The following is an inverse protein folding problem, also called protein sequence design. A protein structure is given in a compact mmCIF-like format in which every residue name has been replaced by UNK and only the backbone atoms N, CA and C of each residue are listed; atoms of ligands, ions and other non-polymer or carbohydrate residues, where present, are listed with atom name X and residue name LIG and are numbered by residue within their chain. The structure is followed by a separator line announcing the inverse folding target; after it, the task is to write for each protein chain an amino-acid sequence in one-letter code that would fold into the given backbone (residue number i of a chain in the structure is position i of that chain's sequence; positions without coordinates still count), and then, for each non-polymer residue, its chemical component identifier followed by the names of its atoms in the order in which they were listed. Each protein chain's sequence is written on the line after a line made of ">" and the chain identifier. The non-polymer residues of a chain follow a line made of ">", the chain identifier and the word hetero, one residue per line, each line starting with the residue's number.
data_IF_024286469162
#
_entry.id   IF_024286469162
#
_cell.length_a   1.000
_cell.length_b   1.000
_cell.length_c   1.000
_cell.angle_alpha   90.00
_cell.angle_beta   90.00
_cell.angle_gamma   90.00
#
_symmetry.space_group_name_H-M   'P 1'
#
loop_
_entity.id
_entity.type
_entity.pdbx_description
1 polymer ?
#
# COMPACT_ATOMS: atom_id res chain seq x y z
N UNK A 1 10.22 -5.11 11.18
CA UNK A 1 9.28 -4.37 9.87
C UNK A 1 7.91 -4.05 9.68
N UNK A 2 7.39 -5.49 9.22
CA UNK A 2 6.26 -5.25 9.96
C UNK A 2 5.46 -4.73 10.92
N UNK A 3 5.58 -5.36 11.99
CA UNK A 3 5.17 -4.89 13.39
C UNK A 3 5.46 -3.44 13.82
N UNK A 4 6.69 -2.94 12.91
CA UNK A 4 6.45 -1.40 13.29
C UNK A 4 5.27 -0.52 11.76
N UNK A 5 5.44 -1.32 11.08
CA UNK A 5 4.35 -0.25 10.54
C UNK A 5 2.91 -0.67 10.82
N UNK A 6 2.82 -1.77 11.31
CA UNK A 6 1.21 -1.80 11.70
C UNK A 6 1.10 -1.06 13.19
N UNK A 7 2.35 -0.93 13.96
CA UNK A 7 1.68 0.19 15.37
C UNK A 7 2.01 1.32 14.64
N UNK A 8 2.39 1.78 13.83
CA UNK A 8 2.18 3.12 13.25
C UNK A 8 1.11 3.07 12.77
N UNK A 9 0.70 2.53 11.79
CA UNK A 9 -0.49 2.64 11.09
C UNK A 9 -2.15 2.94 12.44
N UNK A 10 -1.74 2.14 13.39
CA UNK A 10 -2.30 1.73 15.01
C UNK A 10 -2.47 3.51 15.45
N UNK A 11 -1.58 4.19 15.64
CA UNK A 11 -0.94 4.99 16.13
C UNK A 11 -2.00 6.22 15.60
N UNK A 12 -1.48 6.12 14.19
CA UNK A 12 -2.24 7.06 13.47
C UNK A 12 -3.88 7.22 12.99
N UNK A 13 -4.31 5.62 13.40
CA UNK A 13 -5.59 5.33 13.00
C UNK A 13 -6.10 5.76 14.64
N UNK A 14 -5.34 5.47 15.82
CA UNK A 14 -5.95 6.36 17.28
C UNK A 14 -6.51 7.87 17.05
N UNK A 15 -4.80 8.56 16.17
CA UNK A 15 -4.88 9.92 16.38
C UNK A 15 -6.26 10.42 15.82
N UNK A 16 -6.62 10.21 14.56
CA UNK A 16 -7.35 10.68 13.68
C UNK A 16 -9.14 10.15 14.13
N UNK A 17 -9.23 9.28 14.75
CA UNK A 17 -10.10 9.20 15.48
C UNK A 17 -10.80 10.19 16.60
N UNK A 18 -9.70 10.35 17.31
CA UNK A 18 -9.28 11.74 18.26
C UNK A 18 -9.70 12.95 17.74
N UNK A 19 -9.34 13.04 16.26
CA UNK A 19 -9.71 13.96 15.37
C UNK A 19 -10.90 14.45 15.11
N UNK A 20 -11.79 13.39 15.07
CA UNK A 20 -13.12 13.69 14.45
C UNK A 20 -13.05 13.67 12.82
N UNK A 21 -11.40 13.26 12.25
CA UNK A 21 -11.76 13.00 11.02
C UNK A 21 -12.00 11.83 10.20
N UNK A 22 -12.81 10.87 9.82
CA UNK A 22 -13.24 9.65 8.82
C UNK A 22 -12.28 9.88 8.50
N UNK A 23 -10.84 8.69 8.47
CA UNK A 23 -9.96 8.14 7.44
C UNK A 23 -9.65 7.08 8.27
N UNK A 24 -9.47 5.87 7.57
CA UNK A 24 -9.40 4.39 8.08
C UNK A 24 -8.19 3.92 7.23
N UNK A 25 -6.64 3.83 7.83
CA UNK A 25 -5.65 3.35 7.47
C UNK A 25 -5.19 1.80 7.44
N UNK A 26 -4.94 1.00 6.72
CA UNK A 26 -4.79 -0.03 6.53
C UNK A 26 -3.47 -0.74 6.25
N UNK A 27 -2.93 -1.77 5.97
CA UNK A 27 -2.07 -2.04 5.37
C UNK A 27 -2.85 -3.56 5.04
N UNK A 28 -2.37 -3.77 3.38
CA UNK A 28 -2.89 -4.78 2.33
C UNK A 28 -1.42 -5.73 1.67
N UNK A 29 -1.36 -6.66 1.67
CA UNK A 29 -0.66 -7.71 1.23
C UNK A 29 -1.33 -7.78 -0.47
N UNK A 30 -0.88 -7.17 -1.16
CA UNK A 30 -0.88 -7.32 -2.67
C UNK A 30 -0.15 -7.75 -3.49
N UNK A 31 0.22 -8.88 -3.76
CA UNK A 31 1.23 -9.78 -4.67
C UNK A 31 2.78 -9.86 -4.11
N UNK A 32 2.57 -10.38 -2.94
CA UNK A 32 3.75 -9.92 -2.24
C UNK A 32 4.66 -8.58 -1.46
N UNK A 33 3.79 -7.93 -1.69
CA UNK A 33 4.26 -5.98 -1.13
C UNK A 33 3.37 -5.61 -0.77
N UNK A 34 3.69 -4.43 0.63
CA UNK A 34 3.27 -3.90 1.45
C UNK A 34 2.60 -3.34 1.02
N UNK A 35 1.15 -2.35 0.85
CA UNK A 35 0.49 -1.38 0.51
C UNK A 35 -0.60 -0.88 1.63
N UNK A 36 0.04 0.14 1.60
CA UNK A 36 -0.58 1.42 2.66
C UNK A 36 -1.86 2.01 2.06
N UNK A 37 -3.43 1.46 2.17
CA UNK A 37 -4.44 2.22 2.25
C UNK A 37 -5.27 3.01 2.68
N UNK A 38 -5.44 3.85 2.42
CA UNK A 38 -6.40 5.52 3.15
C UNK A 38 -7.57 5.06 2.50
N UNK A 39 -8.61 4.87 3.62
CA UNK A 39 -10.12 5.05 2.77
C UNK A 39 -11.06 6.16 3.91
N UNK A 40 -12.05 6.57 2.93
CA UNK A 40 -13.26 7.12 3.96
C UNK A 40 -13.59 6.63 4.51
N UNK A 41 -13.60 6.69 6.18
CA UNK A 41 -14.17 5.64 6.83
C UNK A 41 -16.12 5.63 6.83
N UNK A 42 -16.80 6.48 6.39
CA UNK A 42 -17.71 6.97 6.41
C UNK A 42 -18.29 6.03 4.87
N UNK A 43 -17.66 6.17 3.81
CA UNK A 43 -17.79 5.87 2.53
C UNK A 43 -17.49 4.43 2.16
N UNK A 44 -16.02 4.40 2.55
CA UNK A 44 -15.32 2.94 2.43
C UNK A 44 -14.83 3.77 1.46
N UNK A 45 -14.76 5.01 0.78
CA UNK A 45 -13.71 4.91 -0.68
C UNK A 45 -12.70 4.99 -0.66
N UNK A 46 -11.96 4.67 -1.32
CA UNK A 46 -9.96 4.75 -1.16
C UNK A 46 -10.03 6.24 -1.64
N UNK A 47 -9.36 6.81 -1.07
CA UNK A 47 -8.47 8.30 -0.76
C UNK A 47 -7.33 8.36 -1.69
N UNK A 48 -6.54 6.91 -1.10
CA UNK A 48 -5.08 6.88 -1.46
C UNK A 48 -4.68 5.66 -1.18
N UNK A 49 -3.29 5.34 -1.75
CA UNK A 49 -2.33 3.91 -1.31
C UNK A 49 -1.14 4.59 -1.51
N UNK A 50 -0.62 4.05 -0.68
CA UNK A 50 0.96 3.95 -0.92
C UNK A 50 1.69 2.72 -1.03
N UNK A 51 2.66 1.93 -2.02
CA UNK A 51 2.70 3.39 -3.63
C UNK A 51 1.21 3.23 -3.72
N UNK A 52 1.30 4.40 -4.72
CA UNK A 52 0.56 4.49 -5.94
C UNK A 52 0.29 3.45 -6.69
N UNK A 53 -0.88 3.25 -7.46
CA UNK A 53 -1.51 2.08 -7.80
C UNK A 53 -0.19 2.32 -9.60
N UNK A 54 -0.23 3.41 -10.05
CA UNK A 54 0.62 3.43 -11.16
C UNK A 54 2.45 3.45 -10.69
N UNK A 55 3.06 3.73 -9.91
CA UNK A 55 4.00 3.04 -9.10
C UNK A 55 4.42 1.27 -9.16
N UNK A 56 3.16 1.11 -8.84
CA UNK A 56 2.62 -0.35 -8.61
C UNK A 56 3.05 -1.16 -10.22
N UNK A 57 2.35 -0.77 -11.07
CA UNK A 57 2.61 -1.31 -12.03
C UNK A 57 3.56 -0.72 -12.99
N UNK A 58 4.52 0.22 -13.17
CA UNK A 58 5.40 0.21 -12.92
C UNK A 58 6.66 -1.05 -12.71
N UNK A 59 6.64 -0.96 -11.48
CA UNK A 59 7.38 -2.04 -10.93
C UNK A 59 7.05 -3.89 -11.97
N UNK A 60 5.93 -3.78 -11.63
CA UNK A 60 5.73 -5.19 -12.45
C UNK A 60 5.88 -5.09 -13.48
N UNK A 61 6.07 -4.24 -14.51
CA UNK A 61 6.40 -3.55 -16.17
C UNK A 61 7.99 -3.99 -15.81
N UNK A 62 8.45 -3.64 -15.05
CA UNK A 62 10.30 -3.74 -15.13
C UNK A 62 10.60 -5.19 -14.46
N UNK A 63 9.91 -5.34 -13.36
CA UNK A 63 10.35 -7.01 -12.90
C UNK A 63 10.08 -7.79 -14.35
N UNK A 64 8.86 -7.79 -15.32
CA UNK A 64 8.72 -8.43 -16.50
C UNK A 64 9.44 -8.44 -17.49
N UNK A 65 10.22 -6.83 -17.99
CA UNK A 65 11.30 -6.79 -18.45
C UNK A 65 12.16 -7.79 -18.71
N UNK A 66 13.02 -7.08 -17.02
CA UNK A 66 14.10 -7.89 -16.35
C UNK A 66 13.99 -9.74 -16.61
N UNK A 67 12.70 -10.12 -16.47
CA UNK A 67 12.67 -11.53 -16.37
C UNK A 67 13.06 -11.66 -17.99
N UNK A 68 12.42 -10.96 -18.78
CA UNK A 68 12.75 -11.58 -20.57
C UNK A 68 14.09 -11.31 -20.74
N UNK A 69 14.81 -10.61 -20.22
CA UNK A 69 16.36 -10.16 -20.17
C UNK A 69 16.67 -11.37 -19.82
N UNK A 70 17.07 -11.98 -18.77
CA UNK A 70 17.26 -13.74 -18.36
C UNK A 70 17.21 -14.17 -18.68
N UNK A 71 15.97 -14.75 -19.47
CA UNK A 71 15.68 -16.16 -20.10
C UNK A 71 16.11 -16.06 -21.40
N UNK A 72 16.45 -14.73 -21.96
CA UNK A 72 17.08 -15.01 -23.39
C UNK A 72 18.71 -15.27 -22.88
N UNK A 73 19.61 -15.55 -22.25
CA UNK A 73 20.83 -15.53 -21.96
C UNK A 73 21.09 -17.25 -21.34
N UNK A 74 20.27 -17.73 -21.44
CA UNK A 74 20.23 -19.11 -21.12
C UNK A 74 19.96 -19.84 -22.26
#
# INVERSE_FOLDING_TARGET
>A
MRDQVDQAVKNINDFFQMSRRTMQFSVSENTGKMVIEIKDETTGELIRQIPSEEILQLEKKLDEVQGLLFSRKA
#
